data_IF_582038881139
#
_entry.id   IF_582038881139
#
_cell.length_a   1.000
_cell.length_b   1.000
_cell.length_c   1.000
_cell.angle_alpha   90.00
_cell.angle_beta   90.00
_cell.angle_gamma   90.00
#
_symmetry.space_group_name_H-M   'P 1'
#
loop_
_entity.id
_entity.type
_entity.pdbx_description
1 polymer ?
#
# COMPACT_ATOMS: atom_id res chain seq x y z
N UNK A 1 22.08 32.63 22.42
CA UNK A 1 22.47 31.40 23.26
C UNK A 1 20.84 30.76 23.32
N UNK A 2 20.71 29.89 22.25
CA UNK A 2 19.35 29.04 22.04
C UNK A 2 19.76 27.83 22.30
N UNK A 3 20.11 27.55 24.37
CA UNK A 3 20.60 26.24 24.43
C UNK A 3 18.90 25.39 24.69
N UNK A 4 18.82 24.43 24.07
CA UNK A 4 19.09 22.83 24.15
C UNK A 4 17.09 23.15 24.96
N UNK A 5 15.85 23.11 23.88
CA UNK A 5 15.13 22.57 24.17
C UNK A 5 14.66 21.10 23.40
N UNK A 6 15.23 20.11 24.32
CA UNK A 6 14.76 19.09 23.77
C UNK A 6 12.96 19.00 23.62
N UNK A 7 12.18 18.51 22.24
CA UNK A 7 11.00 18.54 22.61
C UNK A 7 10.77 17.35 23.11
N UNK A 8 9.60 17.12 24.23
CA UNK A 8 9.27 15.90 24.59
C UNK A 8 8.87 15.25 24.20
N UNK A 9 9.38 13.95 23.18
CA UNK A 9 8.96 13.02 22.40
C UNK A 9 7.23 12.95 23.49
N UNK A 10 6.11 13.13 22.57
CA UNK A 10 5.03 12.75 23.65
C UNK A 10 4.86 11.22 23.18
N UNK A 11 5.38 10.65 24.47
CA UNK A 11 5.70 9.42 24.74
C UNK A 11 3.85 9.22 24.94
N UNK A 12 2.64 9.19 24.39
CA UNK A 12 1.34 8.35 24.18
C UNK A 12 1.64 6.96 25.51
N UNK A 13 1.08 7.12 26.48
CA UNK A 13 1.07 6.36 27.27
C UNK A 13 0.50 5.11 26.50
N UNK A 14 1.41 3.71 26.70
CA UNK A 14 1.34 2.81 26.39
C UNK A 14 0.22 1.82 27.40
N UNK A 15 -0.98 2.09 27.11
CA UNK A 15 -2.16 1.39 27.39
C UNK A 15 -1.58 0.35 27.17
N UNK A 16 -1.23 -0.82 28.34
CA UNK A 16 -0.87 -1.80 28.56
C UNK A 16 -1.94 -3.18 28.33
N UNK A 17 -3.37 -1.99 29.17
CA UNK A 17 -4.58 -3.10 29.65
C UNK A 17 -6.14 -3.10 29.18
N UNK A 18 -5.56 -3.05 27.75
CA UNK A 18 -7.24 -3.08 26.80
C UNK A 18 -6.53 -4.34 26.18
N UNK A 19 -5.08 -4.62 25.29
CA UNK A 19 -5.31 -5.45 24.62
C UNK A 19 -4.96 -6.94 25.44
N UNK A 20 -6.01 -7.68 25.50
CA UNK A 20 -5.72 -8.69 25.85
C UNK A 20 -5.53 -9.57 24.57
N UNK A 21 -3.85 -9.62 24.65
CA UNK A 21 -3.23 -10.41 23.35
C UNK A 21 -3.49 -12.21 24.02
N UNK A 22 -4.87 -12.81 23.46
CA UNK A 22 -4.35 -14.53 24.27
C UNK A 22 -3.35 -15.15 23.24
N UNK A 23 -2.52 -14.32 22.45
CA UNK A 23 -1.65 -14.32 21.86
C UNK A 23 -0.20 -13.99 21.62
N UNK A 24 0.98 -14.51 22.55
CA UNK A 24 2.10 -13.60 23.44
C UNK A 24 3.15 -13.37 22.00
N UNK A 25 2.58 -13.86 20.55
CA UNK A 25 3.64 -13.86 19.83
C UNK A 25 3.25 -13.44 18.54
N UNK A 26 1.79 -12.56 18.50
CA UNK A 26 0.95 -12.40 17.65
C UNK A 26 1.24 -10.80 17.46
N UNK A 27 1.69 -10.51 16.39
CA UNK A 27 2.37 -8.65 15.88
C UNK A 27 3.90 -8.87 15.89
N UNK A 28 4.55 -9.99 16.69
CA UNK A 28 5.95 -9.96 17.45
C UNK A 28 6.23 -11.23 16.39
N UNK A 29 6.12 -12.16 16.23
CA UNK A 29 6.51 -13.27 15.21
C UNK A 29 5.44 -13.90 14.12
N UNK A 30 6.05 -14.21 12.99
CA UNK A 30 5.52 -14.87 12.21
C UNK A 30 5.09 -16.12 12.62
N UNK A 31 3.37 -15.64 12.51
CA UNK A 31 2.99 -17.54 13.35
C UNK A 31 1.81 -17.81 12.30
N UNK A 32 1.40 -17.16 11.40
CA UNK A 32 0.41 -17.67 10.44
C UNK A 32 1.05 -18.05 8.95
N UNK A 33 0.59 -18.83 8.54
CA UNK A 33 0.65 -19.39 6.89
C UNK A 33 0.04 -17.86 6.53
N UNK A 34 0.41 -17.31 5.12
CA UNK A 34 -0.43 -16.39 4.30
C UNK A 34 -1.20 -17.03 2.67
N UNK A 35 -2.30 -16.85 2.91
CA UNK A 35 -2.99 -16.61 1.74
C UNK A 35 -3.24 -15.46 1.07
N UNK A 36 -2.90 -15.30 -0.53
CA UNK A 36 -3.09 -14.69 -1.01
C UNK A 36 -4.42 -14.37 -2.09
N UNK A 37 -4.99 -12.99 -2.36
CA UNK A 37 -6.12 -13.06 -2.83
C UNK A 37 -5.48 -11.87 -3.74
N UNK A 38 -5.09 -12.20 -5.25
CA UNK A 38 -4.97 -11.67 -6.22
C UNK A 38 -5.54 -11.16 -7.17
N UNK A 39 -5.07 -9.49 -7.58
CA UNK A 39 -5.86 -8.63 -8.46
C UNK A 39 -7.88 -8.83 -8.08
N UNK A 40 -8.04 -8.21 -6.81
CA UNK A 40 -8.72 -7.77 -6.71
C UNK A 40 -9.45 -6.30 -6.88
N UNK A 41 -9.93 -6.38 -7.86
CA UNK A 41 -10.62 -4.59 -8.19
C UNK A 41 -11.08 -4.36 -7.71
N UNK A 42 -10.50 -2.82 -7.41
CA UNK A 42 -11.60 -2.27 -6.36
C UNK A 42 -11.71 -0.56 -6.74
N UNK A 43 -11.48 -0.44 -8.40
CA UNK A 43 -12.33 0.89 -8.69
C UNK A 43 -12.04 0.60 -10.29
N UNK A 44 -12.59 1.33 -11.10
CA UNK A 44 -12.01 1.41 -12.37
C UNK A 44 -12.00 2.75 -13.14
N UNK A 45 -11.36 3.42 -14.06
CA UNK A 45 -10.68 4.78 -13.96
C UNK A 45 -10.01 4.90 -15.32
N UNK A 46 -10.74 6.28 -15.80
CA UNK A 46 -9.37 6.70 -16.84
C UNK A 46 -7.87 6.66 -16.94
N UNK A 47 -7.43 6.25 -17.15
CA UNK A 47 -5.63 6.62 -16.62
C UNK A 47 -4.53 6.05 -17.30
N UNK A 48 -3.28 6.35 -17.37
CA UNK A 48 -2.14 5.45 -18.03
C UNK A 48 -1.90 4.49 -16.66
N UNK A 49 -1.17 3.94 -17.30
CA UNK A 49 -0.18 2.87 -16.62
C UNK A 49 0.79 1.31 -17.24
N UNK A 50 1.77 1.06 -16.66
CA UNK A 50 2.62 0.29 -16.84
C UNK A 50 3.19 -0.09 -15.91
N UNK A 51 2.62 -1.49 -15.73
CA UNK A 51 2.64 -3.02 -15.18
C UNK A 51 4.52 -3.27 -15.12
N UNK A 52 5.18 -3.06 -14.18
CA UNK A 52 6.54 -3.65 -14.04
C UNK A 52 6.79 -4.82 -12.82
N UNK A 53 6.31 -5.77 -12.83
CA UNK A 53 6.27 -6.80 -12.02
C UNK A 53 7.59 -7.42 -11.53
N UNK A 54 8.87 -7.21 -12.39
CA UNK A 54 9.96 -7.81 -11.96
C UNK A 54 10.80 -6.88 -11.58
N UNK A 55 11.34 -6.82 -11.02
CA UNK A 55 12.49 -5.90 -10.17
C UNK A 55 14.19 -5.92 -11.00
N UNK A 56 14.55 -7.01 -11.79
CA UNK A 56 15.43 -6.50 -12.68
C UNK A 56 15.45 -5.36 -13.58
N UNK A 57 14.26 -4.88 -14.26
CA UNK A 57 13.90 -4.22 -15.25
C UNK A 57 14.66 -2.90 -14.87
N UNK A 58 15.50 -2.67 -15.84
CA UNK A 58 15.78 -0.94 -15.96
C UNK A 58 14.81 0.09 -16.41
N UNK A 59 14.34 0.43 -15.07
CA UNK A 59 12.93 1.52 -15.24
C UNK A 59 13.74 2.86 -16.60
N UNK A 60 14.78 3.18 -16.79
CA UNK A 60 15.26 4.56 -17.11
C UNK A 60 15.74 3.77 -18.41
N UNK A 61 15.55 2.55 -19.51
CA UNK A 61 15.65 2.27 -20.17
C UNK A 61 14.50 1.39 -20.79
N UNK A 62 13.16 1.44 -19.67
CA UNK A 62 11.70 1.20 -20.21
C UNK A 62 11.04 2.56 -20.50
N UNK A 63 11.33 3.60 -19.40
CA UNK A 63 10.75 4.63 -19.93
C UNK A 63 11.63 5.66 -21.27
N UNK A 64 12.53 5.58 -21.72
CA UNK A 64 13.42 6.05 -22.29
C UNK A 64 12.54 5.17 -24.09
N UNK A 65 12.49 3.68 -23.86
CA UNK A 65 11.78 2.98 -25.18
C UNK A 65 10.70 2.88 -25.52
N UNK A 66 9.62 3.40 -24.35
CA UNK A 66 8.58 2.79 -23.92
C UNK A 66 7.68 4.65 -23.91
N UNK A 67 8.17 5.45 -24.01
CA UNK A 67 7.57 7.05 -23.87
C UNK A 67 6.48 6.97 -24.36
N UNK A 68 6.21 7.18 -25.78
CA UNK A 68 5.11 7.46 -26.69
C UNK A 68 3.77 6.82 -26.22
N UNK A 69 4.25 5.25 -26.00
CA UNK A 69 3.30 4.27 -25.15
C UNK A 69 2.62 4.87 -23.98
N UNK A 70 2.96 5.13 -23.28
CA UNK A 70 2.93 5.92 -21.82
C UNK A 70 1.62 7.05 -22.04
N UNK A 71 1.92 7.57 -23.24
CA UNK A 71 0.57 8.76 -23.38
C UNK A 71 -0.99 8.48 -24.14
N UNK A 72 -1.24 7.22 -23.99
CA UNK A 72 -2.12 6.60 -24.53
C UNK A 72 -3.34 6.14 -23.67
N UNK A 73 -4.16 7.16 -23.04
CA UNK A 73 -5.32 7.10 -21.73
C UNK A 73 -5.92 6.19 -22.05
N UNK A 74 -6.16 4.86 -21.01
CA UNK A 74 -7.32 3.68 -21.52
C UNK A 74 -7.46 3.58 -20.44
N UNK A 75 -9.07 3.22 -19.95
CA UNK A 75 -9.58 2.69 -19.17
C UNK A 75 -8.90 1.76 -18.49
N UNK A 76 -8.54 1.51 -16.85
CA UNK A 76 -7.61 0.88 -15.94
C UNK A 76 -8.80 0.26 -14.84
N UNK A 77 -8.82 -0.98 -14.93
CA UNK A 77 -8.99 -1.90 -13.50
C UNK A 77 -7.55 -1.29 -12.57
N UNK A 78 -8.20 -0.31 -11.51
CA UNK A 78 -7.19 -0.71 -10.27
C UNK A 78 -7.30 -1.87 -9.19
N UNK A 79 -6.49 -2.79 -9.24
CA UNK A 79 -6.27 -3.97 -8.65
C UNK A 79 -5.77 -3.55 -7.43
N UNK A 80 -5.73 -4.30 -6.93
CA UNK A 80 -4.75 -4.79 -4.95
C UNK A 80 -4.62 -6.30 -5.03
N UNK A 81 -3.61 -6.28 -4.51
CA UNK A 81 -3.65 -7.93 -4.18
C UNK A 81 -3.48 -8.14 -2.02
N UNK A 82 -4.65 -8.73 -1.73
CA UNK A 82 -4.74 -9.22 -0.07
C UNK A 82 -3.93 -10.22 0.61
N UNK A 83 -3.24 -10.19 1.14
CA UNK A 83 -2.43 -11.23 2.02
C UNK A 83 -3.35 -11.25 3.66
N UNK A 84 -4.05 -12.27 3.82
CA UNK A 84 -4.80 -13.17 5.11
C UNK A 84 -3.78 -13.90 6.20
N UNK A 85 -3.91 -13.49 7.13
CA UNK A 85 -3.34 -14.75 7.96
C UNK A 85 -4.32 -15.94 8.05
N UNK A 86 -3.95 -17.56 7.22
CA UNK A 86 -4.59 -18.72 7.38
C UNK A 86 -4.97 -18.96 8.61
N UNK A 87 -6.06 -19.39 8.61
CA UNK A 87 -6.47 -19.73 9.74
C UNK A 87 -6.47 -19.55 11.39
N UNK A 88 -6.91 -18.39 11.03
CA UNK A 88 -6.69 -17.21 11.87
C UNK A 88 -8.54 -16.98 12.48
N UNK A 89 -8.36 -16.92 13.58
CA UNK A 89 -9.82 -16.80 14.42
C UNK A 89 -10.24 -15.46 14.59
N UNK A 90 -9.34 -14.76 14.70
CA UNK A 90 -9.16 -13.34 15.29
C UNK A 90 -10.30 -12.51 14.24
N UNK A 91 -11.53 -11.84 14.52
CA UNK A 91 -12.42 -11.14 13.88
C UNK A 91 -12.16 -9.71 12.96
N UNK A 92 -11.59 -9.67 13.85
CA UNK A 92 -11.12 -7.81 13.77
C UNK A 92 -9.78 -7.93 13.69
N UNK A 93 -8.63 -7.64 12.67
CA UNK A 93 -7.14 -7.82 12.16
C UNK A 93 -6.54 -5.81 11.97
N UNK A 94 -5.89 -5.29 12.62
CA UNK A 94 -5.64 -4.54 11.65
C UNK A 94 -5.01 -4.56 10.76
N UNK A 95 -5.25 -3.24 10.00
CA UNK A 95 -4.72 -3.59 8.52
C UNK A 95 -3.80 -2.53 8.48
N UNK A 96 -2.58 -3.18 7.02
CA UNK A 96 -1.32 -2.52 6.19
C UNK A 96 -1.08 -2.28 5.35
N UNK A 97 -1.78 -1.14 4.72
CA UNK A 97 -1.88 -1.55 3.04
C UNK A 97 -0.62 -0.66 2.08
N UNK A 98 -0.10 -1.22 1.60
CA UNK A 98 1.56 -0.83 1.01
C UNK A 98 1.05 0.32 -0.42
N UNK A 99 1.65 1.24 -0.83
CA UNK A 99 1.63 1.75 -2.03
C UNK A 99 3.39 1.94 -2.40
N UNK A 100 3.06 1.27 -4.02
CA UNK A 100 4.39 0.84 -4.63
C UNK A 100 5.08 2.52 -4.91
N UNK A 101 6.69 2.22 -5.27
CA UNK A 101 7.14 3.20 -5.40
C UNK A 101 7.34 3.54 -7.10
N UNK A 102 8.23 3.97 -7.69
CA UNK A 102 8.27 4.07 -9.39
C UNK A 102 8.05 5.55 -10.01
N UNK A 103 8.27 6.22 -9.14
CA UNK A 103 8.26 8.03 -9.67
C UNK A 103 6.91 8.59 -9.98
N UNK A 104 5.86 7.72 -9.52
CA UNK A 104 4.29 8.18 -10.49
C UNK A 104 4.49 7.69 -11.73
N UNK A 105 5.18 6.81 -12.56
CA UNK A 105 5.45 6.61 -13.72
C UNK A 105 5.59 4.88 -14.01
N UNK A 106 6.48 4.23 -12.99
CA UNK A 106 6.03 2.75 -13.46
C UNK A 106 5.98 1.91 -12.13
N UNK A 107 6.18 0.91 -12.20
CA UNK A 107 5.39 0.05 -11.16
C UNK A 107 4.61 -1.01 -10.96
N UNK A 108 4.25 -1.51 -9.74
CA UNK A 108 3.43 -2.85 -9.45
C UNK A 108 3.55 -2.97 -8.35
N UNK A 109 2.02 -3.41 -7.72
CA UNK A 109 1.88 -4.17 -6.80
C UNK A 109 2.35 -5.57 -6.01
N UNK A 110 2.48 -6.00 -7.35
CA UNK A 110 3.07 -7.15 -7.19
C UNK A 110 4.68 -7.24 -7.50
N UNK A 111 5.26 -6.02 -6.97
CA UNK A 111 7.22 -6.07 -7.17
C UNK A 111 7.27 -6.81 -5.39
N UNK A 112 8.79 -7.87 -5.94
CA UNK A 112 9.13 -8.30 -4.86
C UNK A 112 8.93 -7.87 -3.57
N UNK A 113 9.84 -6.47 -3.17
CA UNK A 113 9.41 -5.51 -1.87
C UNK A 113 8.04 -5.42 -1.22
N UNK A 114 7.14 -5.37 -2.01
CA UNK A 114 5.90 -5.41 -1.66
C UNK A 114 4.81 -7.05 -1.45
N UNK A 115 5.55 -7.79 -2.10
CA UNK A 115 5.19 -9.14 -1.51
C UNK A 115 5.47 -9.63 -0.82
N UNK A 116 7.40 -9.50 -0.23
CA UNK A 116 7.84 -9.69 1.00
C UNK A 116 6.52 -8.74 2.13
N UNK A 117 6.98 -7.54 2.10
CA UNK A 117 6.11 -7.03 3.57
C UNK A 117 4.96 -7.71 3.51
N UNK A 118 4.50 -7.35 2.71
CA UNK A 118 2.89 -8.34 2.81
C UNK A 118 2.58 -9.49 3.27
N UNK A 119 3.37 -10.44 2.60
CA UNK A 119 3.61 -11.77 3.24
C UNK A 119 4.16 -11.59 5.50
N UNK A 120 5.53 -10.77 4.88
CA UNK A 120 5.94 -10.92 6.52
C UNK A 120 4.48 -10.35 7.60
N UNK A 121 4.36 -9.21 7.28
CA UNK A 121 2.67 -8.50 8.59
C UNK A 121 2.01 -9.14 8.22
N UNK A 122 1.20 -10.17 7.17
CA UNK A 122 0.18 -11.12 6.98
C UNK A 122 0.64 -12.27 8.17
N UNK A 123 1.78 -12.67 7.91
CA UNK A 123 2.44 -13.79 8.94
C UNK A 123 2.22 -13.77 10.22
N UNK A 124 2.35 -12.36 10.27
CA UNK A 124 2.71 -11.70 11.77
C UNK A 124 1.09 -11.44 12.55
N UNK A 125 -0.31 -11.78 11.83
CA UNK A 125 -1.45 -11.36 12.10
C UNK A 125 -2.18 -10.11 11.63
N UNK A 126 -1.55 -9.83 10.64
CA UNK A 126 -2.31 -8.21 9.84
C UNK A 126 -3.32 -8.38 8.66
N UNK A 127 -4.24 -8.28 8.50
CA UNK A 127 -4.18 -8.07 6.85
C UNK A 127 -3.49 -7.08 6.12
N UNK A 128 -2.77 -7.04 5.13
CA UNK A 128 -1.82 -6.75 4.43
C UNK A 128 -1.81 -6.45 2.89
N UNK A 129 -2.12 -5.40 2.16
CA UNK A 129 -2.58 -5.20 1.48
C UNK A 129 -1.47 -4.23 0.21
N UNK A 130 -1.40 -4.88 -0.88
CA UNK A 130 -0.63 -3.78 -1.92
C UNK A 130 -1.22 -3.55 -3.01
N UNK A 131 -1.42 -2.18 -3.42
CA UNK A 131 -2.14 -1.73 -4.45
C UNK A 131 -1.50 -0.79 -5.66
N UNK A 132 -2.32 -1.02 -6.71
CA UNK A 132 -1.92 -0.58 -7.90
C UNK A 132 -2.92 0.77 -7.62
N UNK A 133 -2.46 1.83 -8.20
CA UNK A 133 -3.27 3.09 -8.70
C UNK A 133 -2.72 3.79 -10.09
N UNK A 134 -3.25 5.23 -10.24
CA UNK A 134 -2.94 5.52 -11.56
C UNK A 134 -1.54 6.42 -11.11
N UNK A 135 -0.83 5.69 -12.72
CA UNK A 135 0.42 6.34 -13.00
C UNK A 135 0.65 7.31 -14.65
N UNK A 136 1.70 7.83 -14.94
CA UNK A 136 2.27 8.53 -15.92
C UNK A 136 1.80 9.93 -16.17
N UNK A 137 2.31 10.47 -16.49
CA UNK A 137 2.40 12.06 -16.91
C UNK A 137 3.46 12.36 -18.14
N UNK A 138 2.96 13.75 -18.97
CA UNK A 138 4.03 14.28 -19.59
C UNK A 138 4.96 14.83 -18.30
N UNK A 139 6.06 14.77 -19.09
CA UNK A 139 6.79 15.52 -17.93
C UNK A 139 7.20 16.78 -18.05
N UNK A 140 6.06 17.57 -17.51
CA UNK A 140 6.08 18.98 -16.97
C UNK A 140 5.24 18.87 -15.26
N UNK A 141 5.77 19.67 -15.21
CA UNK A 141 5.44 20.17 -12.97
C UNK A 141 3.83 19.73 -12.95
N UNK A 142 3.24 20.45 -13.67
CA UNK A 142 1.96 20.60 -13.33
C UNK A 142 0.97 18.83 -13.80
N UNK A 143 2.13 18.06 -14.55
CA UNK A 143 1.39 16.79 -14.66
C UNK A 143 1.76 15.90 -13.64
N UNK A 144 2.75 16.16 -13.30
CA UNK A 144 3.33 15.61 -11.92
C UNK A 144 2.50 15.58 -10.62
N UNK A 145 2.12 17.11 -10.54
CA UNK A 145 1.61 17.06 -8.99
C UNK A 145 0.12 16.42 -9.60
N UNK A 146 -0.47 16.77 -10.94
CA UNK A 146 -1.67 15.75 -10.94
C UNK A 146 -2.03 14.78 -10.96
N UNK A 147 -0.69 13.81 -11.38
CA UNK A 147 -0.33 12.39 -11.07
C UNK A 147 -0.13 11.91 -9.45
N UNK A 148 0.33 12.82 -8.78
CA UNK A 148 0.73 12.63 -6.87
C UNK A 148 -1.14 12.36 -6.54
N UNK A 149 -1.64 13.80 -7.24
CA UNK A 149 -2.98 13.72 -6.23
C UNK A 149 -3.79 12.73 -6.41
N UNK A 150 -3.83 12.22 -7.98
CA UNK A 150 -4.67 11.30 -8.84
C UNK A 150 -4.20 9.69 -7.78
N UNK A 151 -3.15 9.45 -8.11
CA UNK A 151 -2.54 8.30 -6.97
C UNK A 151 -3.17 8.40 -5.30
N UNK A 152 -3.24 9.72 -4.61
CA UNK A 152 -3.98 9.80 -3.32
C UNK A 152 -5.48 9.48 -3.40
N UNK A 153 -6.34 10.18 -4.54
CA UNK A 153 -7.56 9.79 -4.84
C UNK A 153 -7.53 8.21 -5.15
N UNK A 154 -6.72 7.73 -5.90
CA UNK A 154 -6.58 6.07 -5.64
C UNK A 154 -6.62 5.00 -4.29
N UNK A 155 -5.44 5.90 -3.66
CA UNK A 155 -5.35 5.18 -2.04
C UNK A 155 -6.77 5.33 -1.10
N UNK A 156 -7.31 6.80 -1.56
CA UNK A 156 -8.31 6.74 -0.61
C UNK A 156 -9.33 5.80 -1.08
N UNK A 157 -9.50 5.46 -2.55
CA UNK A 157 -10.65 4.87 -2.86
C UNK A 157 -10.60 2.88 -2.63
N UNK A 158 -9.25 2.85 -2.85
CA UNK A 158 -8.79 1.58 -2.07
C UNK A 158 -8.88 1.34 -0.91
N UNK A 159 -8.66 2.36 0.11
CA UNK A 159 -8.80 2.53 1.76
C UNK A 159 -10.44 2.54 1.88
N UNK A 160 -11.15 3.50 1.75
CA UNK A 160 -12.79 2.91 1.15
C UNK A 160 -13.28 1.67 1.10
N UNK A 161 -12.69 0.85 0.06
CA UNK A 161 -13.30 -0.29 -0.37
C UNK A 161 -12.83 -1.14 0.72
N UNK A 162 -11.48 -1.12 1.12
CA UNK A 162 -11.55 -2.06 2.33
C UNK A 162 -12.16 -2.17 3.56
N UNK A 163 -12.52 -0.89 3.66
CA UNK A 163 -13.64 -0.70 4.67
C UNK A 163 -14.84 -1.33 4.53
N UNK A 164 -15.21 -0.90 3.33
CA UNK A 164 -16.72 -1.77 3.25
C UNK A 164 -16.65 -2.78 2.76
N UNK A 165 -15.43 -3.27 2.92
CA UNK A 165 -15.45 -4.76 3.04
C UNK A 165 -14.79 -5.99 4.07
N UNK A 166 -14.87 -4.71 5.37
CA UNK A 166 -14.47 -4.78 6.93
C UNK A 166 -14.14 -6.91 6.82
N UNK A 167 -15.96 -6.91 6.86
CA UNK A 167 -16.62 -7.93 7.59
C UNK A 167 -15.71 -9.17 6.71
N UNK A 168 -15.59 -9.13 5.18
CA UNK A 168 -15.22 -10.19 4.37
C UNK A 168 -13.50 -10.44 4.88
N UNK A 169 -13.15 -9.57 5.06
CA UNK A 169 -11.51 -9.45 5.43
C UNK A 169 -11.22 -9.15 6.38
N UNK A 170 -12.20 -9.24 7.52
CA UNK A 170 -12.45 -9.35 9.28
C UNK A 170 -10.82 -8.20 9.62
N UNK A 171 -11.43 -6.90 9.17
CA UNK A 171 -10.63 -5.54 9.24
C UNK A 171 -10.90 -4.77 10.41
N UNK A 172 -9.79 -4.40 11.26
CA UNK A 172 -10.08 -3.66 12.58
C UNK A 172 -10.12 -2.16 11.83
N UNK A 173 -11.26 -1.71 11.79
CA UNK A 173 -11.14 -0.01 10.92
C UNK A 173 -11.09 0.74 11.83
N UNK A 174 -10.64 0.50 13.73
CA UNK A 174 -10.01 1.45 13.97
C UNK A 174 -7.95 1.56 14.23
N UNK A 175 -7.87 -0.08 13.67
CA UNK A 175 -6.62 -0.02 13.05
C UNK A 175 -5.83 -0.10 11.88
N UNK A 176 -5.79 1.14 10.97
CA UNK A 176 -5.72 1.26 9.57
C UNK A 176 -3.90 1.65 9.38
N UNK A 177 -3.14 1.39 9.03
CA UNK A 177 -2.08 1.64 8.73
C UNK A 177 -1.47 1.74 7.32
N UNK A 178 -1.35 3.09 6.57
CA UNK A 178 -0.36 3.09 5.32
C UNK A 178 0.97 3.27 4.93
N UNK A 179 1.15 2.46 4.39
CA UNK A 179 2.93 2.63 4.39
C UNK A 179 3.06 2.76 2.68
N UNK A 180 4.33 3.33 2.16
CA UNK A 180 5.11 3.29 0.60
C UNK A 180 6.29 3.44 0.98
N UNK A 181 6.72 3.48 -0.53
CA UNK A 181 8.25 3.92 -0.60
C UNK A 181 7.95 4.73 -1.56
N UNK A 182 9.21 5.37 -2.25
CA UNK A 182 9.62 6.68 -3.03
C UNK A 182 7.74 7.47 -3.34
N UNK A 183 7.59 7.74 -4.69
CA UNK A 183 6.25 7.95 -4.86
C UNK A 183 4.96 7.72 -4.27
N UNK A 184 5.11 6.42 -3.31
CA UNK A 184 4.07 5.44 -2.85
C UNK A 184 4.23 6.06 -1.21
N UNK A 185 5.81 6.60 -0.43
CA UNK A 185 5.91 7.22 0.41
C UNK A 185 4.89 8.65 0.19
N UNK A 186 5.38 9.38 -0.79
CA UNK A 186 4.68 10.22 -0.76
C UNK A 186 3.02 10.72 -1.09
N UNK A 187 2.64 9.65 -1.64
CA UNK A 187 1.30 9.34 -1.46
C UNK A 187 0.24 8.75 -0.10
N UNK A 188 1.31 7.92 0.81
CA UNK A 188 1.00 7.38 1.86
C UNK A 188 0.47 8.65 3.09
N UNK A 189 1.68 9.67 2.88
CA UNK A 189 1.45 11.29 3.72
C UNK A 189 0.32 12.22 3.11
N UNK A 190 -0.38 12.26 2.03
CA UNK A 190 -1.31 12.91 1.78
C UNK A 190 -2.76 12.46 2.15
#
# INVERSE_FOLDING_TARGET
NLSNKKMPFLLYPYIEDEFQLSDTNRYKKEVFEVERITDVNYAKVDGFWLSIPDDTIDIANVVKNNWFNYLKKKELNLDMDIYLPKNDTLTQRPLMMFIHGGAFFVGDKATVPYQKWCNHFASLGYVCVSINYRMGFRPNQKAIERTAYQATQDAHAAMRYLVSKQDIYRIDTDNLFVGGASAGSITAMN
#
